data_IF_221821555999
#
_entry.id   IF_221821555999
#
_cell.length_a   1.000
_cell.length_b   1.000
_cell.length_c   1.000
_cell.angle_alpha   90.00
_cell.angle_beta   90.00
_cell.angle_gamma   90.00
#
_symmetry.space_group_name_H-M   'P 1'
#
loop_
_entity.id
_entity.type
_entity.pdbx_description
1 polymer ?
#
# COMPACT_ATOMS: atom_id res chain seq x y z
N UNK A 1 19.18 -28.68 17.78
CA UNK A 1 17.54 -28.87 17.32
C UNK A 1 17.27 -27.52 18.08
N UNK A 2 16.84 -26.37 17.15
CA UNK A 2 16.94 -25.13 17.42
C UNK A 2 17.66 -23.74 17.53
N UNK A 3 17.35 -22.76 17.81
CA UNK A 3 18.22 -21.28 18.60
C UNK A 3 19.65 -20.50 17.91
N UNK A 4 19.59 -20.61 16.76
CA UNK A 4 20.27 -19.50 15.88
C UNK A 4 20.28 -19.42 14.28
N UNK A 5 18.52 -19.61 14.40
CA UNK A 5 17.89 -18.72 13.15
C UNK A 5 17.30 -17.30 13.27
N UNK A 6 17.07 -17.14 13.71
CA UNK A 6 16.29 -15.60 14.21
C UNK A 6 16.94 -13.99 14.04
N UNK A 7 18.57 -14.25 13.11
CA UNK A 7 18.89 -12.56 13.53
C UNK A 7 19.20 -12.39 12.22
N UNK A 8 19.45 -13.39 11.06
CA UNK A 8 20.31 -12.95 9.80
C UNK A 8 19.31 -13.04 8.71
N UNK A 9 17.71 -12.42 9.11
CA UNK A 9 17.71 -12.05 7.72
C UNK A 9 16.93 -10.65 7.70
N UNK A 10 17.75 -9.34 7.97
CA UNK A 10 17.45 -8.05 8.02
C UNK A 10 18.59 -7.54 7.20
N UNK A 11 19.46 -8.18 6.51
CA UNK A 11 20.44 -7.63 5.91
C UNK A 11 20.63 -8.95 4.34
N UNK A 12 19.60 -8.05 3.31
CA UNK A 12 19.90 -8.78 1.74
C UNK A 12 18.93 -7.84 0.77
N UNK A 13 19.24 -6.90 0.84
CA UNK A 13 18.75 -6.39 -0.94
C UNK A 13 20.07 -5.43 -1.58
N UNK A 14 21.43 -5.75 -1.56
CA UNK A 14 22.36 -5.24 -2.23
C UNK A 14 22.84 -6.52 -2.70
N UNK A 15 23.15 -7.03 -4.22
CA UNK A 15 23.43 -7.56 -5.03
C UNK A 15 22.84 -8.85 -5.52
N UNK A 16 22.13 -8.75 -6.47
CA UNK A 16 21.56 -9.51 -7.10
C UNK A 16 22.11 -11.47 -7.70
N UNK A 17 21.55 -11.89 -7.16
CA UNK A 17 21.17 -13.42 -7.74
C UNK A 17 20.53 -14.61 -7.47
N UNK A 18 19.50 -15.07 -8.28
CA UNK A 18 19.30 -17.12 -7.87
C UNK A 18 18.14 -17.28 -6.98
N UNK A 19 17.09 -17.34 -7.92
CA UNK A 19 16.13 -18.20 -7.11
C UNK A 19 15.22 -17.60 -5.73
N UNK A 20 14.35 -16.48 -6.38
CA UNK A 20 13.57 -15.73 -5.55
C UNK A 20 12.58 -16.68 -4.82
N UNK A 21 12.53 -17.05 -3.96
CA UNK A 21 11.38 -17.75 -3.40
C UNK A 21 9.78 -16.61 -3.50
N UNK A 22 9.33 -17.67 -3.25
CA UNK A 22 7.56 -17.19 -3.46
C UNK A 22 7.22 -16.23 -2.15
N UNK A 23 6.69 -15.32 -2.36
CA UNK A 23 6.53 -14.23 -1.75
C UNK A 23 7.68 -13.31 -0.74
N UNK A 24 7.63 -12.16 -0.98
CA UNK A 24 8.63 -11.25 -0.01
C UNK A 24 8.18 -10.02 0.73
N UNK A 25 8.83 -10.30 2.14
CA UNK A 25 7.87 -9.21 3.03
C UNK A 25 9.51 -8.03 2.99
N UNK A 26 9.77 -7.10 2.66
CA UNK A 26 10.85 -6.33 2.73
C UNK A 26 10.58 -4.77 3.08
N UNK A 27 12.19 -4.24 3.73
CA UNK A 27 12.15 -2.94 4.00
C UNK A 27 13.07 -2.27 3.34
N UNK A 28 13.06 -1.59 2.50
CA UNK A 28 14.04 -0.63 1.61
C UNK A 28 14.25 0.60 2.12
N UNK A 29 15.35 1.08 2.37
CA UNK A 29 15.35 2.56 2.76
C UNK A 29 16.18 2.91 1.67
N UNK A 30 16.07 3.94 0.77
CA UNK A 30 16.75 5.21 0.53
C UNK A 30 16.70 6.90 1.09
N UNK A 31 17.69 6.86 1.22
CA UNK A 31 17.95 8.25 2.52
C UNK A 31 17.06 8.73 3.41
N UNK A 32 15.59 9.57 2.76
CA UNK A 32 14.58 9.75 4.23
C UNK A 32 13.35 8.98 3.88
N UNK A 33 13.09 8.37 2.72
CA UNK A 33 12.28 6.93 2.21
C UNK A 33 12.62 5.85 2.99
N UNK A 34 11.82 4.95 3.60
CA UNK A 34 11.47 3.76 4.41
C UNK A 34 10.19 3.29 3.87
N UNK A 35 10.38 2.56 2.87
CA UNK A 35 9.71 1.49 2.21
C UNK A 35 8.99 0.00 2.57
N UNK A 36 8.07 -0.16 2.69
CA UNK A 36 7.78 -1.29 3.05
C UNK A 36 6.92 -1.86 1.85
N UNK A 37 7.68 -3.04 1.60
CA UNK A 37 7.19 -3.89 0.33
C UNK A 37 6.73 -5.08 0.80
N UNK A 38 5.33 -5.30 0.68
CA UNK A 38 5.12 -6.71 0.78
C UNK A 38 4.21 -7.55 -0.43
N UNK A 39 4.81 -8.45 -1.51
CA UNK A 39 5.06 -8.98 -2.74
C UNK A 39 4.84 -10.43 -2.60
N UNK A 40 3.88 -10.85 -3.52
CA UNK A 40 3.96 -12.36 -3.98
C UNK A 40 2.57 -13.15 -3.33
N UNK A 41 2.65 -14.30 -4.33
CA UNK A 41 1.31 -14.45 -4.37
C UNK A 41 0.84 -15.64 -3.33
N UNK A 42 1.98 -16.09 -1.86
CA UNK A 42 1.20 -17.12 -0.93
C UNK A 42 1.31 -16.26 0.06
N UNK A 43 0.88 -14.41 0.03
CA UNK A 43 0.66 -13.64 0.92
C UNK A 43 -1.04 -13.57 1.04
N UNK A 44 -1.46 -14.35 1.63
CA UNK A 44 -3.54 -14.54 1.78
C UNK A 44 -3.93 -13.63 2.75
N UNK A 45 -2.80 -12.93 3.65
CA UNK A 45 -3.92 -12.23 5.11
C UNK A 45 -2.73 -11.26 5.04
N UNK A 46 -3.55 -10.09 5.72
CA UNK A 46 -2.25 -8.55 5.99
C UNK A 46 -1.17 -9.29 6.76
N UNK A 47 0.04 -8.55 6.67
CA UNK A 47 1.04 -8.44 7.54
C UNK A 47 0.59 -7.86 9.07
N UNK A 48 0.73 -8.59 10.46
CA UNK A 48 0.63 -7.95 11.33
C UNK A 48 1.20 -7.29 12.16
N UNK A 49 2.48 -6.68 11.15
CA UNK A 49 3.55 -6.16 12.14
C UNK A 49 4.07 -5.22 10.99
N UNK A 50 3.55 -3.83 10.51
CA UNK A 50 4.27 -2.78 9.31
C UNK A 50 4.52 -2.33 10.47
N UNK A 51 5.82 -1.34 10.46
CA UNK A 51 6.33 -0.67 11.01
C UNK A 51 5.97 1.01 10.81
N UNK A 52 5.99 1.62 12.21
CA UNK A 52 4.94 3.16 11.89
C UNK A 52 5.91 4.14 11.53
N UNK A 53 7.21 3.82 11.25
CA UNK A 53 8.43 4.76 10.43
C UNK A 53 8.14 4.97 9.03
N UNK A 54 7.51 4.30 7.98
CA UNK A 54 7.85 4.02 6.95
C UNK A 54 7.00 5.44 6.37
N UNK A 55 7.54 5.81 4.77
CA UNK A 55 6.87 6.74 3.68
C UNK A 55 6.08 6.43 3.15
N UNK A 56 6.61 4.98 2.60
CA UNK A 56 5.58 4.21 1.11
C UNK A 56 5.62 2.98 1.53
N UNK A 57 4.50 2.77 1.10
CA UNK A 57 3.92 1.19 1.34
C UNK A 57 3.49 0.82 0.06
N UNK A 58 4.42 -0.46 -0.41
CA UNK A 58 3.43 -0.72 -1.35
C UNK A 58 3.05 -2.92 -1.30
N UNK A 59 2.11 -2.92 -1.98
CA UNK A 59 1.41 -4.02 -1.78
C UNK A 59 1.31 -4.58 -3.34
N UNK A 60 2.16 -5.27 -3.57
CA UNK A 60 2.46 -6.65 -5.60
C UNK A 60 2.02 -7.53 -5.65
N UNK A 61 0.86 -8.52 -5.89
CA UNK A 61 1.14 -9.76 -6.73
C UNK A 61 0.69 -10.34 -5.38
N UNK A 62 0.04 -9.82 -4.46
CA UNK A 62 -0.61 -10.70 -2.80
C UNK A 62 -1.70 -10.99 -3.44
N UNK A 63 -2.26 -11.93 -2.65
CA UNK A 63 -3.57 -13.14 -2.59
C UNK A 63 -4.38 -12.68 -1.72
N UNK A 64 -4.07 -11.44 -0.99
CA UNK A 64 -5.41 -10.93 -0.06
C UNK A 64 -6.31 -10.75 -0.84
N UNK A 65 -7.49 -10.70 -0.04
CA UNK A 65 -8.70 -10.69 -0.31
C UNK A 65 -9.67 -9.45 0.09
N UNK A 66 -9.29 -8.99 1.36
CA UNK A 66 -9.99 -8.01 2.30
C UNK A 66 -8.59 -7.32 2.86
N UNK A 67 -8.77 -5.56 2.84
CA UNK A 67 -7.63 -4.65 3.65
C UNK A 67 -8.70 -4.14 4.83
N UNK A 68 -8.70 -4.70 6.07
CA UNK A 68 -9.75 -4.54 7.20
C UNK A 68 -9.85 -2.75 7.60
N UNK A 69 -10.71 -2.71 8.30
CA UNK A 69 -10.74 -1.38 8.82
C UNK A 69 -9.48 -0.91 9.42
N UNK A 70 -9.32 0.06 9.55
CA UNK A 70 -8.10 0.71 10.44
C UNK A 70 -7.07 0.03 9.92
N UNK A 71 -6.36 -0.81 8.89
CA UNK A 71 -5.40 -0.95 8.17
C UNK A 71 -4.26 -0.61 8.07
N UNK A 72 -4.28 0.63 7.88
CA UNK A 72 -3.21 1.73 7.78
C UNK A 72 -3.20 2.83 8.64
N UNK A 73 -4.15 2.88 9.49
CA UNK A 73 -4.65 4.18 10.54
C UNK A 73 -3.06 4.35 11.42
N UNK A 74 -2.10 3.58 11.87
CA UNK A 74 -1.13 3.88 12.37
C UNK A 74 -0.39 4.50 12.02
N UNK A 75 0.08 4.36 10.63
CA UNK A 75 1.13 5.01 9.69
C UNK A 75 1.24 6.10 9.24
N UNK A 76 1.17 7.19 10.82
CA UNK A 76 0.59 8.87 10.27
C UNK A 76 2.76 9.23 9.54
N UNK A 77 3.44 8.37 8.90
CA UNK A 77 4.12 8.84 8.01
C UNK A 77 4.23 8.75 6.87
N UNK A 78 3.08 7.81 6.64
CA UNK A 78 3.13 7.29 4.96
C UNK A 78 2.28 8.93 4.41
N UNK A 79 3.25 8.66 3.04
CA UNK A 79 2.92 9.53 2.12
C UNK A 79 2.85 9.10 0.74
N UNK A 80 3.07 7.38 0.65
CA UNK A 80 2.76 6.80 -0.70
C UNK A 80 2.26 5.65 -0.53
N UNK A 81 1.32 5.19 -0.94
CA UNK A 81 0.49 3.69 -1.12
C UNK A 81 0.17 3.31 -2.36
N UNK A 82 1.22 2.33 -2.88
CA UNK A 82 0.84 1.21 -4.19
C UNK A 82 0.63 0.29 -4.38
N UNK A 83 -0.99 -0.24 -4.51
CA UNK A 83 -1.62 -1.37 -4.33
C UNK A 83 -1.97 -2.01 -6.28
N UNK A 84 -0.71 -2.67 -6.49
CA UNK A 84 -0.81 -2.81 -7.82
C UNK A 84 -0.68 -4.59 -8.32
N UNK A 85 -1.56 -5.11 -9.05
CA UNK A 85 -1.45 -6.60 -9.44
C UNK A 85 -2.01 -7.35 -8.55
N UNK A 86 -2.83 -6.43 -7.26
CA UNK A 86 -3.56 -7.60 -6.67
C UNK A 86 -4.89 -8.06 -7.38
N UNK A 87 -4.72 -9.05 -7.74
CA UNK A 87 -5.81 -9.14 -8.72
C UNK A 87 -7.17 -10.27 -7.69
N UNK A 88 -7.26 -10.70 -6.59
CA UNK A 88 -7.50 -11.62 -5.83
C UNK A 88 -8.31 -9.99 -4.04
N UNK A 89 -7.49 -9.07 -4.67
CA UNK A 89 -8.15 -7.71 -3.53
C UNK A 89 -9.66 -7.87 -4.00
N UNK A 90 -10.60 -7.88 -3.24
CA UNK A 90 -11.90 -7.84 -3.62
C UNK A 90 -12.96 -6.60 -2.74
N UNK A 91 -12.57 -6.46 -1.96
CA UNK A 91 -12.80 -4.89 -0.88
C UNK A 91 -11.75 -4.71 -0.19
N UNK A 92 -11.94 -3.08 -0.08
CA UNK A 92 -11.03 -2.39 1.21
C UNK A 92 -12.31 -2.01 1.80
N UNK A 93 -12.37 -2.10 2.95
CA UNK A 93 -13.17 -1.75 4.16
C UNK A 93 -13.05 -0.26 4.91
N UNK A 94 -14.25 0.43 5.05
CA UNK A 94 -14.41 1.38 5.62
C UNK A 94 -13.46 1.87 6.66
N UNK A 95 -12.46 3.39 6.71
CA UNK A 95 -11.72 3.50 7.64
C UNK A 95 -10.42 3.08 7.03
N UNK A 96 -10.00 2.33 6.24
CA UNK A 96 -8.73 1.59 5.93
C UNK A 96 -7.58 2.25 5.96
N UNK A 97 -7.78 3.71 5.08
CA UNK A 97 -7.11 4.58 5.07
C UNK A 97 -6.98 5.68 5.60
N UNK A 98 -7.71 5.78 6.97
CA UNK A 98 -8.73 6.77 7.68
C UNK A 98 -6.99 7.63 8.55
N UNK A 99 -7.12 8.75 8.34
CA UNK A 99 -6.29 9.90 9.71
C UNK A 99 -4.98 9.45 9.37
N UNK A 100 -4.71 10.03 7.27
CA UNK A 100 -3.18 9.90 7.08
C UNK A 100 -2.69 11.21 6.18
N UNK A 101 -1.99 12.31 8.05
CA UNK A 101 -2.31 13.49 7.49
C UNK A 101 -1.13 14.05 6.73
N UNK A 102 0.07 12.91 6.19
CA UNK A 102 1.11 12.82 4.88
C UNK A 102 1.05 12.66 3.86
N UNK A 103 -0.65 11.75 3.38
CA UNK A 103 -0.48 11.05 2.50
C UNK A 103 -0.83 12.15 1.29
N UNK A 104 0.24 12.11 -0.02
CA UNK A 104 0.40 12.91 -0.97
C UNK A 104 -0.42 12.23 -2.57
N UNK A 105 -0.22 10.93 -2.09
CA UNK A 105 -0.02 9.84 -3.55
C UNK A 105 -0.68 8.55 -3.08
N UNK A 106 -1.31 8.34 -3.75
CA UNK A 106 -2.51 6.63 -3.71
C UNK A 106 -2.30 6.03 -4.88
N UNK A 107 -2.26 4.96 -5.47
CA UNK A 107 -2.02 4.59 -6.32
C UNK A 107 -2.70 2.83 -6.63
N UNK A 108 -3.95 2.85 -7.58
CA UNK A 108 -4.38 1.69 -7.32
C UNK A 108 -4.62 0.72 -8.65
N UNK A 109 -3.97 -0.42 -8.98
CA UNK A 109 -3.87 -0.42 -10.02
C UNK A 109 -3.91 -2.24 -10.54
N UNK A 110 -4.69 -2.78 -11.38
CA UNK A 110 -4.94 -4.46 -11.62
C UNK A 110 -5.39 -4.82 -10.04
N UNK A 111 -6.23 -4.17 -9.26
CA UNK A 111 -6.86 -4.67 -8.48
C UNK A 111 -8.27 -5.73 -8.68
N UNK A 112 -8.74 -6.75 -8.14
CA UNK A 112 -9.70 -7.08 -8.01
C UNK A 112 -11.42 -5.98 -7.57
N UNK A 113 -11.10 -5.26 -7.29
CA UNK A 113 -11.97 -4.33 -6.88
C UNK A 113 -13.14 -3.75 -7.90
N UNK A 114 -14.37 -4.14 -7.30
CA UNK A 114 -15.66 -4.38 -7.44
C UNK A 114 -16.05 -2.14 -7.84
N UNK A 115 -15.69 -2.01 -6.15
CA UNK A 115 -16.09 -0.76 -6.12
C UNK A 115 -15.20 -0.53 -4.90
N UNK A 116 -14.73 1.19 -5.24
CA UNK A 116 -13.92 2.08 -4.89
C UNK A 116 -13.95 2.78 -3.41
N UNK A 117 -12.98 2.46 -2.60
CA UNK A 117 -13.77 2.53 -0.99
C UNK A 117 -14.08 3.96 -0.59
N UNK A 118 -14.58 4.80 0.12
CA UNK A 118 -14.76 5.82 0.33
C UNK A 118 -13.48 6.84 1.18
N UNK A 119 -12.66 7.39 0.12
CA UNK A 119 -11.56 8.38 0.13
C UNK A 119 -12.03 9.38 1.25
N UNK A 120 -13.29 9.89 1.45
CA UNK A 120 -13.64 11.23 1.59
C UNK A 120 -13.04 11.33 3.34
N UNK A 121 -12.39 10.00 3.76
CA UNK A 121 -11.76 10.15 5.46
C UNK A 121 -10.40 10.44 5.29
N UNK A 122 -9.87 10.41 4.18
CA UNK A 122 -7.95 10.58 4.00
C UNK A 122 -7.91 11.96 4.46
N UNK A 123 -7.90 12.25 5.90
CA UNK A 123 -7.54 13.49 6.19
C UNK A 123 -6.26 13.69 6.21
N UNK A 124 -5.56 13.90 4.86
CA UNK A 124 -4.33 14.77 4.35
C UNK A 124 -3.81 16.40 4.59
N UNK A 125 -3.36 16.70 5.67
CA UNK A 125 -2.96 17.75 5.30
C UNK A 125 -2.11 18.31 4.20
N UNK A 126 -1.57 17.55 3.60
CA UNK A 126 -0.75 18.07 2.19
C UNK A 126 -1.52 18.75 1.65
N UNK A 127 -1.07 19.89 0.50
CA UNK A 127 -1.91 20.73 -0.35
C UNK A 127 -1.91 20.37 -1.46
N UNK A 128 -1.75 18.98 -1.88
CA UNK A 128 -1.86 17.80 -2.82
C UNK A 128 -2.30 16.91 -2.58
N UNK A 129 -3.16 16.00 -3.17
CA UNK A 129 -3.51 14.71 -2.80
C UNK A 129 -3.51 14.13 -4.76
N UNK A 130 -3.11 13.09 -4.97
CA UNK A 130 -2.98 12.48 -6.33
C UNK A 130 -3.40 11.37 -6.20
N UNK A 131 -4.67 10.60 -6.74
CA UNK A 131 -5.25 9.68 -6.86
C UNK A 131 -5.05 9.01 -8.07
N UNK A 132 -3.98 8.01 -8.39
CA UNK A 132 -4.39 7.38 -9.79
C UNK A 132 -4.88 5.68 -9.54
N UNK A 133 -5.95 5.26 -10.16
CA UNK A 133 -6.53 4.34 -10.88
C UNK A 133 -6.99 3.72 -11.96
N UNK A 134 -6.11 2.43 -11.95
CA UNK A 134 -6.71 1.63 -13.28
C UNK A 134 -7.44 0.17 -12.81
N UNK A 135 -8.55 -0.03 -13.57
CA UNK A 135 -9.25 -1.25 -13.61
C UNK A 135 -9.09 -2.12 -14.76
N UNK A 136 -8.71 -3.43 -14.62
CA UNK A 136 -7.93 -4.16 -15.24
C UNK A 136 -10.04 -5.26 -15.19
N UNK A 137 -10.67 -4.75 -16.07
CA UNK A 137 -11.95 -5.22 -16.29
C UNK A 137 -13.51 -4.12 -15.87
N UNK A 138 -13.53 -3.60 -16.87
CA UNK A 138 -15.28 -2.77 -17.18
C UNK A 138 -15.85 -2.02 -16.05
N UNK A 139 -15.41 -0.68 -15.49
CA UNK A 139 -15.92 0.40 -15.77
C UNK A 139 -15.77 1.94 -15.18
N UNK A 140 -15.17 2.65 -16.01
CA UNK A 140 -15.56 4.07 -15.90
C UNK A 140 -14.41 4.51 -15.51
N UNK A 141 -13.59 4.80 -16.25
CA UNK A 141 -12.09 6.25 -15.95
C UNK A 141 -12.70 6.97 -14.63
N UNK A 142 -12.25 6.76 -13.53
CA UNK A 142 -12.41 7.57 -12.31
C UNK A 142 -11.33 8.76 -12.27
N UNK A 143 -10.58 9.52 -13.03
CA UNK A 143 -9.92 10.70 -12.66
C UNK A 143 -10.46 11.21 -11.11
N UNK A 144 -10.20 10.72 -9.95
CA UNK A 144 -10.72 11.35 -9.17
C UNK A 144 -8.66 12.31 -8.20
N UNK A 145 -9.42 13.50 -8.87
CA UNK A 145 -8.06 14.35 -8.52
C UNK A 145 -8.74 14.66 -6.97
N UNK A 146 -8.30 14.28 -5.67
CA UNK A 146 -8.89 15.12 -4.76
C UNK A 146 -8.10 16.00 -4.34
N UNK A 147 -7.84 17.67 -4.79
CA UNK A 147 -7.22 18.86 -3.95
C UNK A 147 -7.56 18.96 -2.95
N UNK A 148 -6.83 19.17 -1.40
CA UNK A 148 -7.51 19.34 -0.69
C UNK A 148 -7.40 21.09 -0.47
N UNK A 149 -8.02 21.43 0.23
CA UNK A 149 -8.48 23.15 0.82
C UNK A 149 -8.74 24.03 -1.21
N UNK A 150 -9.87 23.90 -0.78
CA UNK A 150 -11.12 24.61 -1.87
C UNK A 150 -10.70 24.28 -3.38
N UNK A 151 -11.49 23.73 -4.31
CA UNK A 151 -11.44 22.98 -5.36
C UNK A 151 -12.62 24.16 -5.88
N UNK A 152 -12.92 24.79 -7.01
CA UNK A 152 -13.68 25.05 -7.72
C UNK A 152 -13.25 24.46 -8.94
N UNK A 153 -14.83 24.26 -9.72
CA UNK A 153 -14.17 23.20 -10.54
C UNK A 153 -14.28 23.98 -11.90
N UNK A 154 -13.83 23.96 -12.71
CA UNK A 154 -13.75 24.34 -14.29
C UNK A 154 -14.28 22.83 -15.24
#
# INVERSE_FOLDING_TARGET
>A
MMMMKKIMKMLLCVLGCVGVSQAEVAMVNSGTTFTYLCMGNTITHMPTHIPKNITDLEFKQTHIRVFPREAFTKLQQLTTIVLTENGMLESIEDFAFANLPRLTEMTICNTGLRVLPNFSRIHSTALTFLLYVTMLSYCSVCECVFSSSHVTVL
#
